data_IF_602439562993
#
_entry.id   IF_602439562993
#
_cell.length_a   1.000
_cell.length_b   1.000
_cell.length_c   1.000
_cell.angle_alpha   90.00
_cell.angle_beta   90.00
_cell.angle_gamma   90.00
#
_symmetry.space_group_name_H-M   'P 1'
#
loop_
_entity.id
_entity.type
_entity.pdbx_description
1 polymer ?
#
# COMPACT_ATOMS: atom_id res chain seq x y z
N UNK A 1 0.10 6.55 24.14
CA UNK A 1 -1.01 5.63 23.37
C UNK A 1 -1.45 7.42 22.51
N UNK A 2 -0.64 7.11 21.26
CA UNK A 2 -0.64 8.24 20.29
C UNK A 2 -2.10 8.37 19.75
N UNK A 3 -2.79 9.35 19.76
CA UNK A 3 -4.47 9.68 19.25
C UNK A 3 -4.25 8.80 17.89
N UNK A 4 -4.75 7.57 17.28
CA UNK A 4 -4.64 7.74 15.72
C UNK A 4 -6.18 8.20 15.35
N UNK A 5 -5.57 9.27 14.54
CA UNK A 5 -7.14 9.81 13.31
C UNK A 5 -7.73 8.75 13.55
N UNK A 6 -9.22 9.04 13.80
CA UNK A 6 -10.43 7.87 12.80
C UNK A 6 -10.43 7.59 11.91
N UNK A 7 -9.98 8.90 10.73
CA UNK A 7 -10.32 8.92 8.97
C UNK A 7 -8.98 8.11 8.56
N UNK A 8 -7.74 7.66 9.36
CA UNK A 8 -6.81 7.00 8.89
C UNK A 8 -6.62 5.85 9.68
N UNK A 9 -8.04 5.27 10.15
CA UNK A 9 -8.21 4.02 10.85
C UNK A 9 -8.15 2.84 9.49
N UNK A 10 -7.70 1.94 9.61
CA UNK A 10 -8.20 0.57 8.28
C UNK A 10 -9.42 0.29 8.50
N UNK A 11 -9.80 0.77 7.73
CA UNK A 11 -11.74 1.03 7.49
C UNK A 11 -12.05 -0.32 5.65
N UNK A 12 -12.54 -1.57 5.61
CA UNK A 12 -13.02 -2.33 4.49
C UNK A 12 -13.90 -1.22 3.62
N UNK A 13 -14.21 -0.24 4.33
CA UNK A 13 -15.46 0.45 3.52
C UNK A 13 -14.94 1.91 3.53
N UNK A 14 -13.58 1.93 3.58
CA UNK A 14 -13.72 3.49 3.34
C UNK A 14 -13.00 3.49 1.68
N UNK A 15 -13.61 4.65 1.47
CA UNK A 15 -13.65 5.06 0.08
C UNK A 15 -12.22 5.94 -0.16
N UNK A 16 -11.56 5.72 -1.79
CA UNK A 16 -10.55 6.58 -2.19
C UNK A 16 -10.44 7.77 -1.97
N UNK A 17 -9.82 8.79 -1.03
CA UNK A 17 -9.77 10.08 -1.04
C UNK A 17 -8.86 11.02 -1.47
N UNK A 18 -8.64 12.22 -1.54
CA UNK A 18 -7.50 12.70 -1.75
C UNK A 18 -6.26 12.81 -1.49
N UNK A 19 -4.87 12.50 -1.25
CA UNK A 19 -3.64 12.34 -0.57
C UNK A 19 -3.88 10.84 0.08
N UNK A 20 -4.87 9.87 -0.53
CA UNK A 20 -4.53 8.22 -0.12
C UNK A 20 -3.30 7.73 -0.84
N UNK A 21 -2.89 6.53 -0.20
CA UNK A 21 -1.70 5.98 -0.56
C UNK A 21 -2.77 4.77 -1.28
N UNK A 22 -2.50 4.63 -2.49
CA UNK A 22 -3.46 3.23 -3.35
C UNK A 22 -2.57 2.35 -3.88
N UNK A 23 -2.07 0.90 -3.62
CA UNK A 23 -1.36 0.00 -4.28
C UNK A 23 -2.11 0.13 -5.88
N UNK A 24 -1.74 0.61 -6.84
CA UNK A 24 -2.32 -0.02 -8.13
C UNK A 24 -1.97 -1.23 -8.80
N UNK A 25 -2.81 -2.28 -8.76
CA UNK A 25 -2.24 -3.33 -9.00
C UNK A 25 -2.58 -3.65 -10.74
N UNK A 26 -1.47 -3.59 -11.37
CA UNK A 26 -1.55 -3.75 -12.94
C UNK A 26 -1.22 -5.24 -13.22
N UNK A 27 -0.41 -5.98 -12.96
CA UNK A 27 -0.44 -7.87 -13.39
C UNK A 27 0.36 -8.01 -11.55
N UNK A 28 -0.26 -9.35 -11.62
CA UNK A 28 1.11 -10.34 -10.76
C UNK A 28 2.57 -9.53 -10.51
N UNK A 29 3.27 -9.18 -11.62
CA UNK A 29 4.77 -9.15 -11.51
C UNK A 29 4.44 -7.41 -11.53
N UNK A 30 3.68 -6.68 -11.41
CA UNK A 30 3.47 -4.99 -11.69
C UNK A 30 2.66 -4.46 -10.86
N UNK A 31 3.04 -4.18 -9.59
CA UNK A 31 2.19 -3.10 -8.71
C UNK A 31 2.86 -2.10 -8.83
N UNK A 32 2.31 -0.91 -8.13
CA UNK A 32 3.08 0.84 -7.69
C UNK A 32 2.24 1.61 -6.37
N UNK A 33 2.89 1.99 -5.87
CA UNK A 33 2.64 3.10 -5.16
C UNK A 33 2.11 4.47 -5.02
N UNK A 34 1.05 4.46 -5.39
CA UNK A 34 0.50 5.62 -6.03
C UNK A 34 -0.24 6.47 -4.90
N UNK A 35 0.25 8.01 -4.70
CA UNK A 35 -0.29 9.05 -4.18
C UNK A 35 -1.37 9.64 -4.91
N UNK A 36 -2.79 9.37 -4.42
CA UNK A 36 -3.97 9.83 -5.54
C UNK A 36 -3.36 11.37 -5.07
N UNK A 37 -4.35 12.50 -6.51
CA UNK A 37 -4.37 13.42 -5.99
C UNK A 37 -5.21 14.20 -7.37
N UNK A 38 -6.23 14.90 -7.31
CA UNK A 38 -7.49 15.39 -8.16
C UNK A 38 -6.96 15.56 -9.65
N UNK A 39 -5.77 16.49 -9.70
CA UNK A 39 -5.17 16.91 -10.71
C UNK A 39 -4.08 15.89 -11.65
N UNK A 40 -3.57 14.76 -10.52
CA UNK A 40 -2.76 13.95 -11.58
C UNK A 40 -3.31 12.55 -12.29
N UNK A 41 -3.04 12.15 -13.10
CA UNK A 41 -3.03 10.86 -13.70
C UNK A 41 -1.91 9.91 -13.74
N UNK A 42 -2.15 8.48 -13.80
CA UNK A 42 -1.07 7.63 -13.86
C UNK A 42 -1.41 6.72 -15.33
N UNK A 43 -0.32 6.97 -15.87
CA UNK A 43 0.24 6.30 -16.70
C UNK A 43 1.02 5.29 -17.23
N UNK A 44 0.47 4.30 -17.78
CA UNK A 44 0.99 2.76 -17.88
C UNK A 44 0.67 2.34 -19.24
N UNK A 45 1.25 1.64 -19.94
CA UNK A 45 0.92 0.71 -20.79
C UNK A 45 -0.82 0.03 -21.21
N UNK A 46 -1.74 -0.01 -20.09
CA UNK A 46 -2.81 0.01 -20.23
C UNK A 46 -3.63 0.93 -20.55
N UNK A 47 -3.05 2.38 -20.06
CA UNK A 47 -3.52 3.60 -20.41
C UNK A 47 -3.70 4.77 -19.79
N UNK A 48 -3.93 5.50 -19.98
CA UNK A 48 -3.70 6.99 -18.80
C UNK A 48 -5.36 6.75 -18.07
N UNK A 49 -5.17 6.95 -16.67
CA UNK A 49 -5.91 6.60 -15.60
C UNK A 49 -6.08 8.09 -14.77
N UNK A 50 -7.28 8.76 -14.62
CA UNK A 50 -7.08 9.81 -14.01
C UNK A 50 -7.52 9.78 -12.73
N UNK A 51 -6.89 10.17 -11.50
CA UNK A 51 -7.02 10.08 -10.11
C UNK A 51 -8.80 10.72 -9.87
N UNK A 52 -8.56 11.78 -10.39
CA UNK A 52 -10.13 12.17 -10.55
C UNK A 52 -11.43 11.22 -10.48
N UNK A 53 -11.33 10.09 -11.18
CA UNK A 53 -12.10 8.88 -11.33
C UNK A 53 -11.90 7.75 -9.95
N UNK A 54 -10.85 8.22 -9.18
CA UNK A 54 -10.58 7.23 -8.53
C UNK A 54 -11.36 7.64 -7.08
N UNK A 55 -11.36 9.03 -6.74
CA UNK A 55 -11.84 9.21 -5.86
C UNK A 55 -13.65 9.11 -5.54
N UNK A 56 -13.76 8.80 -4.60
CA UNK A 56 -15.31 8.10 -3.85
C UNK A 56 -15.70 6.83 -4.16
N UNK A 57 -14.18 6.08 -5.39
CA UNK A 57 -14.52 4.68 -5.35
C UNK A 57 -13.97 4.06 -4.09
N UNK A 58 -14.48 2.92 -3.96
CA UNK A 58 -14.06 2.04 -2.54
C UNK A 58 -12.68 1.22 -2.99
N UNK A 59 -11.73 0.82 -2.21
CA UNK A 59 -10.65 -0.01 -2.66
C UNK A 59 -11.06 -1.47 -3.03
N UNK A 60 -10.12 -1.63 -3.71
CA UNK A 60 -10.22 -3.41 -4.80
C UNK A 60 -11.40 -3.18 -5.65
N UNK A 61 -11.43 -1.40 -6.34
CA UNK A 61 -11.68 -1.39 -7.80
C UNK A 61 -11.51 -1.52 -9.01
N UNK A 62 -12.10 -2.26 -9.73
CA UNK A 62 -11.54 -1.92 -11.30
C UNK A 62 -11.87 -0.97 -11.66
N UNK A 63 -10.61 -0.30 -12.28
CA UNK A 63 -10.71 1.14 -13.41
C UNK A 63 -10.07 1.09 -14.67
N UNK A 64 -11.08 1.40 -15.64
CA UNK A 64 -10.73 1.18 -16.79
C UNK A 64 -10.01 2.61 -17.56
N UNK A 65 -9.28 2.42 -18.32
CA UNK A 65 -8.63 3.19 -19.37
C UNK A 65 -9.48 3.71 -20.56
N UNK A 66 -9.74 4.99 -21.08
CA UNK A 66 -10.47 5.24 -22.16
C UNK A 66 -9.69 3.84 -23.58
N UNK A 67 -8.65 3.35 -23.53
CA UNK A 67 -8.41 2.56 -24.67
C UNK A 67 -8.30 0.62 -24.36
N UNK A 68 -9.48 0.53 -23.57
CA UNK A 68 -10.02 -0.70 -22.80
C UNK A 68 -8.91 -1.39 -21.68
N UNK A 69 -8.35 -0.80 -21.51
CA UNK A 69 -7.24 -1.49 -20.20
C UNK A 69 -7.79 -1.03 -18.94
N UNK A 70 -7.57 -1.65 -17.98
CA UNK A 70 -7.45 -1.99 -16.48
C UNK A 70 -6.56 -2.04 -15.51
N UNK A 71 -6.94 -1.71 -14.02
CA UNK A 71 -5.87 -1.86 -13.05
C UNK A 71 -6.84 -1.48 -12.06
N UNK A 72 -6.49 -2.09 -10.78
CA UNK A 72 -6.90 -2.77 -9.67
C UNK A 72 -6.43 -1.98 -8.43
N UNK A 73 -7.08 -0.84 -7.74
CA UNK A 73 -6.84 0.42 -6.77
C UNK A 73 -7.13 -0.47 -5.01
N UNK A 74 -5.83 -1.19 -4.93
CA UNK A 74 -5.80 -1.93 -3.66
C UNK A 74 -5.18 -0.84 -2.68
N UNK A 75 -6.08 -1.35 -1.29
CA UNK A 75 -5.48 -0.41 -0.25
C UNK A 75 -4.14 -0.74 0.19
N UNK A 76 -3.38 -0.33 0.24
CA UNK A 76 -2.26 -0.72 1.11
C UNK A 76 -1.79 -1.06 2.24
N UNK A 77 -1.12 -2.46 2.55
CA UNK A 77 -1.05 -3.39 3.38
C UNK A 77 0.84 -3.79 3.37
N UNK A 78 1.08 -4.33 4.43
CA UNK A 78 2.36 -4.36 4.67
C UNK A 78 3.11 -5.26 3.54
N UNK A 79 2.38 -6.45 3.43
CA UNK A 79 2.82 -7.09 2.33
C UNK A 79 2.52 -6.46 0.79
N UNK A 80 1.91 -5.96 0.74
CA UNK A 80 2.06 -4.75 -0.87
C UNK A 80 2.97 -4.18 -0.66
N UNK A 81 2.82 -3.03 0.23
CA UNK A 81 3.95 -2.47 0.48
C UNK A 81 5.69 -2.74 0.20
N UNK A 82 6.16 -3.85 1.00
CA UNK A 82 6.63 -4.50 0.51
C UNK A 82 7.16 -5.00 -0.67
N UNK A 83 6.65 -5.35 -1.66
CA UNK A 83 6.53 -5.37 -3.27
C UNK A 83 6.80 -4.13 -3.98
N UNK A 84 6.33 -2.80 -3.38
CA UNK A 84 6.45 -1.76 -4.34
C UNK A 84 6.98 -0.48 -3.78
N UNK A 85 7.90 -0.63 -2.28
CA UNK A 85 8.59 0.19 -1.71
C UNK A 85 10.32 0.14 -2.89
N UNK A 86 10.52 2.13 -2.28
CA UNK A 86 11.67 2.13 -2.87
C UNK A 86 12.99 1.34 -1.88
N UNK A 87 13.68 0.50 -2.83
CA UNK A 87 14.51 0.17 -1.72
C UNK A 87 15.78 0.75 -2.22
N UNK A 88 16.11 1.07 -1.14
CA UNK A 88 17.03 1.90 0.09
C UNK A 88 18.43 1.11 -0.02
N UNK A 89 18.42 0.35 0.75
CA UNK A 89 18.94 -1.24 1.57
C UNK A 89 18.17 -2.23 1.21
N UNK A 90 18.92 -3.82 1.70
CA UNK A 90 18.63 -4.72 1.33
C UNK A 90 17.16 -4.64 2.27
N UNK A 91 16.17 -5.78 2.09
CA UNK A 91 15.48 -5.54 2.75
C UNK A 91 14.52 -6.94 3.20
N UNK A 92 13.96 -7.20 3.54
CA UNK A 92 13.31 -8.82 4.18
C UNK A 92 11.92 -8.57 3.63
N UNK A 93 11.33 -9.84 3.24
CA UNK A 93 10.14 -10.00 2.40
C UNK A 93 9.51 -11.15 2.94
N UNK A 94 8.04 -10.79 2.66
CA UNK A 94 7.33 -12.25 3.68
C UNK A 94 7.70 -13.29 4.43
N UNK A 95 8.06 -13.94 3.43
CA UNK A 95 8.39 -15.39 4.08
C UNK A 95 9.26 -14.73 5.57
N UNK A 96 10.46 -13.96 6.01
CA UNK A 96 11.15 -14.17 6.53
C UNK A 96 10.75 -13.07 7.71
N UNK A 97 9.97 -12.37 7.16
CA UNK A 97 8.85 -10.90 7.93
C UNK A 97 8.38 -11.98 8.97
N UNK A 98 7.75 -12.44 7.97
CA UNK A 98 6.53 -13.63 9.00
C UNK A 98 6.92 -14.44 9.75
N UNK A 99 8.35 -14.96 9.56
CA UNK A 99 8.58 -16.22 10.65
C UNK A 99 9.29 -15.27 11.55
N UNK A 100 10.19 -13.93 11.41
CA UNK A 100 10.58 -13.31 12.66
C UNK A 100 9.44 -12.86 13.41
N UNK A 101 8.39 -11.85 13.17
CA UNK A 101 7.27 -11.97 13.57
C UNK A 101 6.73 -13.16 14.51
N UNK A 102 6.00 -14.29 13.88
CA UNK A 102 5.80 -15.42 14.52
C UNK A 102 6.84 -15.82 15.75
N UNK A 103 8.46 -16.22 15.34
CA UNK A 103 9.17 -16.72 16.04
C UNK A 103 9.38 -15.39 17.59
N UNK A 104 9.09 -14.37 17.53
CA UNK A 104 9.10 -12.99 18.47
C UNK A 104 7.99 -12.97 18.90
N UNK A 105 7.47 -13.76 18.98
CA UNK A 105 5.71 -13.60 19.56
C UNK A 105 5.25 -12.30 19.55
N UNK A 106 5.38 -11.18 18.61
CA UNK A 106 4.86 -10.00 18.48
C UNK A 106 3.53 -9.69 18.18
N UNK A 107 2.86 -9.66 19.12
CA UNK A 107 1.58 -8.88 19.46
C UNK A 107 1.11 -7.82 19.55
N UNK A 108 0.14 -6.68 19.32
CA UNK A 108 -0.56 -5.61 19.70
C UNK A 108 -0.24 -5.43 21.30
N UNK A 109 0.46 -4.43 21.80
CA UNK A 109 1.09 -4.17 22.73
C UNK A 109 2.50 -4.55 23.29
N UNK A 110 3.37 -5.61 22.78
CA UNK A 110 4.90 -5.41 22.49
C UNK A 110 5.38 -4.22 22.50
N UNK A 111 6.53 -4.02 23.04
CA UNK A 111 7.73 -3.06 22.53
C UNK A 111 8.53 -3.90 22.07
N UNK A 112 8.86 -3.13 20.62
CA UNK A 112 9.57 -3.86 20.00
C UNK A 112 10.76 -2.67 19.26
N UNK A 113 12.53 -3.26 19.60
CA UNK A 113 13.42 -2.40 19.38
C UNK A 113 13.72 -2.72 18.14
N UNK A 114 13.97 -1.97 16.72
CA UNK A 114 14.34 -2.69 15.53
C UNK A 114 16.10 -1.65 15.44
N UNK A 115 16.10 -1.63 14.90
CA UNK A 115 17.78 -1.36 14.55
C UNK A 115 18.03 -1.39 13.48
N UNK A 116 18.47 -0.62 12.50
CA UNK A 116 18.42 -0.92 11.03
C UNK A 116 17.37 -0.60 10.62
N UNK A 117 16.45 0.48 10.32
CA UNK A 117 15.54 1.12 9.67
C UNK A 117 15.18 0.44 8.30
N UNK A 118 16.73 0.75 7.51
CA UNK A 118 16.62 0.48 5.90
C UNK A 118 16.00 0.92 4.98
N UNK A 119 14.94 0.05 4.41
CA UNK A 119 13.84 0.76 3.85
C UNK A 119 12.73 0.70 4.13
N UNK A 120 12.39 -0.03 4.98
CA UNK A 120 11.16 0.05 6.36
C UNK A 120 10.13 -1.57 5.53
N UNK A 121 10.56 -2.21 5.40
CA UNK A 121 9.90 -3.10 5.05
C UNK A 121 9.47 -4.03 6.18
N UNK A 122 10.27 -4.66 6.98
CA UNK A 122 9.96 -5.03 8.07
C UNK A 122 8.95 -3.93 9.33
N UNK A 123 9.57 -2.43 9.55
CA UNK A 123 8.91 -1.57 10.18
C UNK A 123 7.83 -1.85 9.93
N UNK A 124 7.31 -1.26 8.74
CA UNK A 124 5.42 -1.68 8.19
C UNK A 124 4.85 -2.78 8.47
N UNK A 125 5.29 -3.46 8.96
CA UNK A 125 4.37 -4.80 9.17
C UNK A 125 4.62 -5.22 11.09
N UNK A 126 5.34 -4.38 11.66
CA UNK A 126 5.10 -4.37 13.43
C UNK A 126 4.11 -3.58 13.36
N UNK A 127 3.46 -4.57 14.11
CA UNK A 127 1.79 -3.93 14.68
C UNK A 127 1.74 -2.46 16.19
#
# INVERSE_FOLDING_TARGET
>A
MLAIDPATKLSFNRLISNGDLVIVYERHDNLKAVTVSESTVLQNRFGVFKHSEWIGKPFGSKVFSNKGGFVYLLAPTPELWTLVLSHRTQILYIADISFVIMYLEVVPGCLVLESGTGSGSLTTSLP
#
